data_IF_956994173759
#
_entry.id   IF_956994173759
#
_cell.length_a   1.000
_cell.length_b   1.000
_cell.length_c   1.000
_cell.angle_alpha   90.00
_cell.angle_beta   90.00
_cell.angle_gamma   90.00
#
_symmetry.space_group_name_H-M   'P 1'
#
loop_
_entity.id
_entity.type
_entity.pdbx_description
1 polymer ?
#
# COMPACT_ATOMS: atom_id res chain seq x y z
N UNK A 1 10.72 29.07 -50.69
CA UNK A 1 10.49 28.33 -52.10
C UNK A 1 9.85 27.14 -51.63
N UNK A 2 8.93 26.63 -51.34
CA UNK A 2 7.64 26.52 -51.64
C UNK A 2 6.45 25.49 -50.49
N UNK A 3 5.94 26.09 -49.91
CA UNK A 3 4.78 25.58 -49.83
C UNK A 3 3.93 25.17 -50.69
N UNK A 4 3.03 24.02 -50.63
CA UNK A 4 1.29 23.97 -50.26
C UNK A 4 0.87 22.44 -49.89
N UNK A 5 -0.09 22.09 -49.34
CA UNK A 5 -1.82 22.65 -49.41
C UNK A 5 -2.28 21.97 -48.29
N UNK A 6 -3.27 22.92 -47.98
CA UNK A 6 -4.51 22.58 -47.25
C UNK A 6 -5.27 21.60 -48.13
N UNK A 7 -6.04 20.61 -47.06
CA UNK A 7 -7.16 19.74 -47.48
C UNK A 7 -7.97 18.50 -46.71
N UNK A 8 -8.87 18.79 -45.89
CA UNK A 8 -10.52 19.49 -45.91
C UNK A 8 -10.87 18.49 -45.46
N UNK A 9 -11.68 19.44 -44.36
CA UNK A 9 -13.05 18.62 -43.59
C UNK A 9 -13.83 18.03 -44.28
N UNK A 10 -13.94 17.13 -43.80
CA UNK A 10 -15.87 16.47 -44.15
C UNK A 10 -16.35 16.21 -42.52
N UNK A 11 -17.43 17.13 -42.31
CA UNK A 11 -17.98 17.24 -40.87
C UNK A 11 -19.67 15.93 -41.32
N UNK A 12 -19.80 15.30 -40.97
CA UNK A 12 -21.29 14.51 -41.12
C UNK A 12 -22.12 14.25 -40.11
N UNK A 13 -23.55 14.39 -40.15
CA UNK A 13 -24.09 14.83 -38.65
C UNK A 13 -24.64 13.81 -38.27
N UNK A 14 -25.30 13.97 -36.72
CA UNK A 14 -25.85 13.30 -35.74
C UNK A 14 -27.34 12.98 -36.57
N UNK A 15 -27.97 11.55 -36.31
CA UNK A 15 -29.23 11.12 -36.50
C UNK A 15 -29.78 10.60 -35.14
N UNK A 16 -30.59 11.66 -34.72
CA UNK A 16 -31.45 10.89 -33.30
C UNK A 16 -32.23 10.04 -34.19
N UNK A 17 -32.79 9.08 -32.76
CA UNK A 17 -33.94 8.54 -33.08
C UNK A 17 -34.39 8.63 -31.63
N UNK A 18 -35.31 9.13 -31.19
CA UNK A 18 -36.12 8.92 -30.49
C UNK A 18 -37.27 7.68 -30.70
N UNK A 19 -37.49 7.20 -29.28
CA UNK A 19 -38.58 5.67 -29.16
C UNK A 19 -39.28 6.37 -28.55
N UNK A 20 -40.24 6.73 -28.01
CA UNK A 20 -41.82 6.69 -27.38
C UNK A 20 -42.45 5.24 -26.81
N UNK A 21 -42.79 5.01 -25.26
CA UNK A 21 -44.19 4.64 -24.85
C UNK A 21 -44.55 3.01 -24.89
N UNK A 22 -44.24 2.52 -23.73
CA UNK A 22 -45.73 2.47 -23.31
C UNK A 22 -46.22 2.52 -21.69
N UNK A 23 -46.89 3.09 -20.99
CA UNK A 23 -47.45 2.63 -19.83
C UNK A 23 -48.35 1.78 -20.11
N UNK A 24 -48.81 0.56 -19.18
CA UNK A 24 -49.85 0.10 -18.99
C UNK A 24 -50.29 0.35 -17.52
N UNK A 25 -51.45 1.01 -17.34
CA UNK A 25 -52.03 0.18 -15.62
C UNK A 25 -53.03 -0.45 -15.95
N UNK A 26 -52.86 -1.30 -15.08
CA UNK A 26 -54.32 -2.11 -14.42
C UNK A 26 -54.04 -2.45 -12.99
N UNK A 27 -55.17 -1.96 -12.31
CA UNK A 27 -56.20 -1.75 -11.92
C UNK A 27 -56.23 -2.71 -10.59
N UNK A 28 -56.73 -2.16 -9.24
CA UNK A 28 -57.40 -2.87 -8.33
C UNK A 28 -58.07 -4.11 -8.20
N UNK A 29 -57.85 -4.68 -6.88
CA UNK A 29 -59.12 -6.13 -6.57
C UNK A 29 -59.01 -5.38 -4.95
N UNK A 30 -59.68 -5.61 -4.88
CA UNK A 30 -60.50 -5.48 -3.18
C UNK A 30 -60.59 -6.93 -2.65
N UNK A 31 -60.41 -6.57 -1.19
CA UNK A 31 -61.39 -7.69 -0.21
C UNK A 31 -61.12 -9.07 0.13
N UNK A 32 -60.04 -9.53 1.27
CA UNK A 32 -61.02 -10.34 2.08
C UNK A 32 -59.99 -10.36 3.41
N UNK A 33 -60.45 -10.01 4.75
CA UNK A 33 -59.87 -10.71 5.78
C UNK A 33 -60.46 -11.69 6.84
N UNK A 34 -59.60 -12.81 6.84
CA UNK A 34 -60.09 -13.48 8.17
C UNK A 34 -59.67 -13.63 9.13
N UNK A 35 -59.97 -13.23 10.31
CA UNK A 35 -60.24 -13.89 11.50
C UNK A 35 -59.08 -14.07 12.38
N UNK A 36 -58.57 -13.33 13.77
CA UNK A 36 -57.85 -14.19 14.42
C UNK A 36 -57.66 -15.83 15.00
N UNK A 37 -56.89 -16.39 14.46
CA UNK A 37 -57.05 -17.60 15.46
C UNK A 37 -55.59 -17.21 16.30
N UNK A 38 -55.52 -17.77 17.60
CA UNK A 38 -54.57 -17.61 18.66
C UNK A 38 -53.11 -17.97 18.24
N UNK A 39 -51.93 -17.00 18.36
CA UNK A 39 -50.70 -17.74 18.14
C UNK A 39 -50.02 -18.22 19.48
N UNK A 40 -49.65 -18.96 20.17
CA UNK A 40 -48.86 -19.50 20.77
C UNK A 40 -47.47 -18.82 21.02
N UNK A 41 -46.82 -18.12 21.72
CA UNK A 41 -45.94 -17.80 21.85
C UNK A 41 -44.85 -18.95 21.90
N UNK A 42 -43.79 -18.23 21.41
CA UNK A 42 -42.46 -19.68 21.08
C UNK A 42 -42.12 -19.32 21.97
N UNK A 43 -41.73 -20.44 23.08
CA UNK A 43 -40.24 -20.13 23.96
C UNK A 43 -39.17 -19.59 23.35
N UNK A 44 -38.59 -18.58 24.34
CA UNK A 44 -37.11 -18.17 24.48
C UNK A 44 -36.16 -19.31 23.87
N UNK A 45 -35.65 -19.29 22.75
CA UNK A 45 -34.89 -20.81 22.28
C UNK A 45 -33.01 -19.54 22.70
N UNK A 46 -32.51 -20.43 23.37
CA UNK A 46 -31.51 -19.04 23.68
C UNK A 46 -30.66 -19.07 22.56
N UNK A 47 -30.25 -18.01 21.89
CA UNK A 47 -29.53 -17.87 20.98
C UNK A 47 -27.97 -18.16 21.40
N UNK A 48 -28.13 -19.53 20.89
CA UNK A 48 -26.48 -19.79 21.42
C UNK A 48 -25.55 -18.84 19.82
N UNK A 49 -24.67 -17.95 20.44
CA UNK A 49 -23.99 -17.61 19.40
C UNK A 49 -23.35 -18.59 18.61
N UNK A 50 -22.86 -18.48 17.25
CA UNK A 50 -22.64 -18.92 16.27
C UNK A 50 -20.82 -18.81 16.84
N UNK A 51 -20.30 -20.38 16.66
CA UNK A 51 -18.93 -20.92 17.12
C UNK A 51 -18.21 -19.99 16.36
N UNK A 52 -17.08 -19.39 16.89
CA UNK A 52 -16.15 -18.83 16.46
C UNK A 52 -15.55 -19.38 14.84
N UNK A 53 -16.16 -18.50 13.92
CA UNK A 53 -15.52 -19.11 12.42
C UNK A 53 -13.79 -19.04 12.42
N UNK A 54 -13.64 -20.03 13.20
CA UNK A 54 -12.23 -20.60 12.62
C UNK A 54 -11.94 -21.20 11.13
N UNK A 55 -12.03 -20.27 9.82
CA UNK A 55 -11.46 -20.48 8.70
C UNK A 55 -11.09 -22.35 8.58
N UNK A 56 -12.00 -22.98 8.37
CA UNK A 56 -10.85 -24.79 8.24
C UNK A 56 -10.58 -24.15 7.38
N UNK A 57 -9.30 -24.17 6.86
CA UNK A 57 -8.23 -24.30 6.12
C UNK A 57 -8.73 -25.75 5.05
N UNK A 58 -9.36 -25.44 3.45
CA UNK A 58 -9.55 -25.87 3.38
C UNK A 58 -8.09 -26.86 2.61
N UNK A 59 -8.02 -28.49 2.19
CA UNK A 59 -7.01 -29.16 1.77
C UNK A 59 -6.51 -28.47 0.77
N UNK A 60 -7.09 -28.44 -0.47
CA UNK A 60 -6.22 -27.32 -1.42
C UNK A 60 -6.29 -26.39 -1.41
N UNK A 61 -6.16 -25.16 -0.09
CA UNK A 61 -5.59 -24.16 0.04
C UNK A 61 -4.24 -24.31 0.83
N UNK A 62 -4.15 -25.23 1.61
CA UNK A 62 -2.73 -25.89 2.29
C UNK A 62 -1.99 -26.14 1.38
N UNK A 63 -2.24 -27.13 0.45
CA UNK A 63 -1.65 -27.59 -0.56
C UNK A 63 -1.07 -26.67 -2.14
N UNK A 64 -1.39 -25.46 -2.15
CA UNK A 64 -1.36 -24.66 -2.88
C UNK A 64 -0.37 -23.75 -1.82
N UNK A 65 -1.09 -23.48 -1.04
CA UNK A 65 0.58 -22.94 -0.09
C UNK A 65 2.00 -23.46 -0.06
N UNK A 66 1.81 -24.76 0.12
CA UNK A 66 2.95 -25.71 0.45
C UNK A 66 3.70 -25.83 -1.10
N UNK A 67 2.81 -26.03 -1.81
CA UNK A 67 3.23 -25.65 -3.89
C UNK A 67 3.99 -23.97 -3.72
N UNK A 68 3.48 -23.04 -3.33
CA UNK A 68 4.62 -21.96 -3.41
C UNK A 68 5.65 -21.92 -2.92
N UNK A 69 5.22 -22.55 -1.08
CA UNK A 69 6.76 -22.21 -0.50
C UNK A 69 7.72 -23.09 -1.23
N UNK A 70 7.49 -24.10 -1.75
CA UNK A 70 8.44 -24.63 -2.58
C UNK A 70 9.40 -24.17 -3.45
N UNK A 71 8.28 -23.35 -4.27
CA UNK A 71 8.74 -22.29 -5.54
C UNK A 71 9.64 -21.55 -4.95
N UNK A 72 9.03 -20.60 -3.57
CA UNK A 72 10.16 -19.56 -3.23
C UNK A 72 11.44 -20.08 -2.85
N UNK A 73 11.83 -21.10 -1.55
CA UNK A 73 12.82 -21.68 -1.78
C UNK A 73 13.55 -21.85 -2.48
N UNK A 74 12.80 -23.16 -3.70
CA UNK A 74 13.80 -23.04 -5.15
C UNK A 74 14.31 -22.12 -5.51
N UNK A 75 13.54 -21.05 -6.01
CA UNK A 75 13.81 -19.66 -6.53
C UNK A 75 15.17 -18.67 -5.87
N UNK A 76 14.52 -18.86 -4.61
CA UNK A 76 15.80 -18.06 -3.46
C UNK A 76 17.26 -18.89 -3.86
N UNK A 77 17.13 -20.11 -3.19
CA UNK A 77 18.48 -20.97 -3.73
C UNK A 77 18.86 -20.88 -4.84
N UNK A 78 18.19 -21.09 -6.04
CA UNK A 78 18.89 -20.79 -7.43
C UNK A 78 19.24 -19.72 -7.69
N UNK A 79 19.10 -18.54 -7.14
CA UNK A 79 19.72 -17.27 -7.10
C UNK A 79 20.49 -16.31 -5.74
N UNK A 80 21.04 -17.52 -4.88
CA UNK A 80 21.43 -16.74 -3.61
C UNK A 80 21.09 -16.23 -2.54
N UNK A 81 19.63 -15.70 -2.99
CA UNK A 81 19.28 -15.02 -1.83
C UNK A 81 18.44 -15.49 -0.87
N UNK A 82 18.65 -14.80 0.87
CA UNK A 82 18.35 -15.61 2.12
C UNK A 82 16.99 -15.81 1.57
N UNK A 83 15.76 -16.88 1.81
CA UNK A 83 14.72 -17.21 2.01
C UNK A 83 14.00 -16.05 2.77
N UNK A 84 14.15 -15.91 3.83
CA UNK A 84 13.71 -14.65 4.39
C UNK A 84 13.50 -13.28 4.09
N UNK A 85 14.36 -13.31 2.87
CA UNK A 85 14.35 -11.77 2.23
C UNK A 85 13.46 -11.85 0.84
N UNK A 86 13.40 -12.85 0.42
CA UNK A 86 12.98 -13.09 -0.61
C UNK A 86 11.73 -13.24 -0.41
N UNK A 87 11.14 -13.98 0.33
CA UNK A 87 9.64 -14.14 1.13
C UNK A 87 9.24 -13.10 1.45
N UNK A 88 9.98 -12.04 2.23
CA UNK A 88 9.35 -10.91 2.84
C UNK A 88 8.95 -9.58 1.05
N UNK A 89 10.05 -9.99 0.82
CA UNK A 89 9.41 -8.80 -0.61
C UNK A 89 8.43 -9.73 -1.80
N UNK A 90 8.10 -11.38 -1.62
CA UNK A 90 6.72 -11.62 -2.04
C UNK A 90 5.53 -11.53 -1.65
N UNK A 91 5.68 -11.29 -0.16
CA UNK A 91 5.00 -10.82 0.95
C UNK A 91 4.55 -9.77 0.88
N UNK A 92 5.09 -8.40 0.24
CA UNK A 92 5.28 -7.23 0.36
C UNK A 92 4.41 -7.12 -0.88
N UNK A 93 4.87 -7.34 -1.80
CA UNK A 93 3.94 -7.51 -3.45
C UNK A 93 2.52 -7.92 -3.91
N UNK A 94 2.33 -9.20 -2.86
CA UNK A 94 1.08 -10.12 -3.24
C UNK A 94 0.26 -10.86 -2.41
N UNK A 95 1.10 -10.73 -1.08
CA UNK A 95 0.66 -11.71 0.09
C UNK A 95 0.61 -13.33 -0.30
N UNK A 96 1.28 -13.57 -1.61
CA UNK A 96 1.58 -14.70 -2.21
C UNK A 96 0.58 -15.07 -2.66
N UNK A 97 -0.49 -13.88 -3.26
CA UNK A 97 -1.49 -14.01 -4.51
C UNK A 97 -0.91 -14.20 -5.56
N UNK A 98 -1.14 -15.19 -6.46
CA UNK A 98 -0.79 -15.28 -7.50
C UNK A 98 -1.73 -14.00 -8.57
N UNK A 99 -3.16 -13.79 -7.89
CA UNK A 99 -4.00 -13.27 -9.24
C UNK A 99 -4.08 -12.09 -9.43
N UNK A 100 -3.15 -10.86 -7.93
CA UNK A 100 -3.34 -9.72 -7.60
C UNK A 100 -3.01 -9.06 -8.67
N UNK A 101 -3.80 -7.87 -8.72
CA UNK A 101 -3.38 -6.34 -10.08
C UNK A 101 -3.52 -5.32 -8.85
N UNK A 102 -2.00 -4.88 -9.46
CA UNK A 102 -2.31 -3.20 -8.66
C UNK A 102 -2.94 -2.50 -8.93
N UNK A 103 -3.01 -1.40 -8.34
CA UNK A 103 -2.89 0.20 -8.84
C UNK A 103 -2.61 0.76 -9.92
N UNK A 104 -3.45 1.41 -10.61
CA UNK A 104 -3.38 2.08 -11.96
C UNK A 104 -2.59 2.83 -11.73
N UNK A 105 -0.69 2.64 -12.47
CA UNK A 105 -0.57 3.76 -12.48
C UNK A 105 -0.08 5.12 -13.40
N UNK A 106 0.14 6.10 -12.85
CA UNK A 106 0.03 7.12 -14.30
C UNK A 106 -0.04 6.95 -15.43
N UNK A 107 0.68 5.96 -16.11
CA UNK A 107 0.71 5.76 -17.46
C UNK A 107 -0.38 4.95 -18.09
N UNK A 108 -1.28 4.31 -16.91
CA UNK A 108 -2.33 3.47 -17.17
C UNK A 108 -1.86 1.58 -17.15
N UNK A 109 -0.76 1.55 -16.80
CA UNK A 109 -0.31 0.19 -16.75
C UNK A 109 -0.45 -0.41 -14.98
N UNK A 110 -0.67 -1.10 -14.56
CA UNK A 110 -0.83 -2.12 -13.17
C UNK A 110 -0.09 -2.71 -13.04
N UNK A 111 0.82 -3.29 -11.92
CA UNK A 111 1.37 -4.27 -11.56
C UNK A 111 0.59 -6.09 -11.38
N UNK A 112 1.65 -6.93 -11.73
CA UNK A 112 0.95 -7.99 -12.13
C UNK A 112 1.26 -9.53 -11.38
N UNK A 113 0.41 -10.38 -10.43
CA UNK A 113 0.70 -11.55 -10.53
C UNK A 113 1.56 -11.51 -8.93
N UNK A 114 1.89 -12.81 -8.56
CA UNK A 114 2.38 -12.98 -6.90
C UNK A 114 3.76 -12.21 -7.04
N UNK A 115 4.73 -11.71 -7.95
CA UNK A 115 5.50 -11.09 -7.59
C UNK A 115 5.44 -9.23 -8.08
N UNK A 116 4.81 -9.02 -8.84
CA UNK A 116 4.37 -7.34 -9.49
C UNK A 116 4.95 -7.15 -10.32
N UNK A 117 5.39 -7.85 -11.27
CA UNK A 117 6.01 -6.83 -12.79
C UNK A 117 4.70 -6.55 -13.16
N UNK A 118 5.98 -4.98 -13.26
CA UNK A 118 4.87 -4.39 -14.53
C UNK A 118 5.22 -4.91 -15.96
N UNK A 119 4.06 -4.57 -16.76
CA UNK A 119 4.22 -5.31 -18.01
C UNK A 119 5.53 -5.20 -18.88
N UNK A 120 6.19 -3.80 -18.50
CA UNK A 120 7.39 -3.37 -19.24
C UNK A 120 8.17 -4.48 -18.83
N UNK A 121 8.76 -4.35 -17.58
CA UNK A 121 9.93 -5.34 -16.94
C UNK A 121 9.49 -6.54 -17.28
N UNK A 122 8.49 -7.10 -17.11
CA UNK A 122 8.06 -8.43 -17.61
C UNK A 122 8.22 -8.88 -18.97
N UNK A 123 8.11 -8.02 -19.84
CA UNK A 123 8.45 -8.14 -21.53
C UNK A 123 10.10 -8.20 -20.92
N UNK A 124 10.76 -7.24 -20.54
CA UNK A 124 12.32 -7.07 -20.83
C UNK A 124 13.26 -8.53 -20.24
N UNK A 125 12.13 -8.87 -19.05
CA UNK A 125 12.47 -10.24 -18.75
C UNK A 125 12.36 -11.50 -19.04
N UNK A 126 11.43 -11.58 -20.65
CA UNK A 126 10.87 -11.95 -21.05
C UNK A 126 10.62 -13.40 -20.23
N UNK A 127 8.87 -12.73 -19.44
CA UNK A 127 8.19 -13.65 -18.28
C UNK A 127 6.85 -13.62 -19.19
N UNK A 128 6.41 -14.57 -19.64
CA UNK A 128 5.44 -14.70 -20.47
C UNK A 128 3.90 -14.37 -19.69
N UNK A 129 3.82 -15.14 -18.71
CA UNK A 129 2.79 -14.62 -17.82
C UNK A 129 3.06 -14.41 -16.48
N UNK A 130 3.07 -13.18 -15.98
CA UNK A 130 3.20 -12.82 -14.14
C UNK A 130 2.21 -13.26 -13.66
N UNK A 131 1.06 -13.80 -14.37
CA UNK A 131 0.08 -14.73 -13.09
C UNK A 131 0.66 -16.03 -12.70
N UNK A 132 1.20 -16.79 -13.75
CA UNK A 132 1.76 -17.73 -13.50
C UNK A 132 3.04 -17.77 -11.98
N UNK A 133 2.91 -18.48 -11.04
CA UNK A 133 4.34 -18.26 -10.06
C UNK A 133 5.07 -19.24 -10.82
N UNK A 134 5.13 -20.30 -11.14
CA UNK A 134 5.94 -21.26 -11.50
C UNK A 134 7.38 -20.20 -12.73
N UNK A 135 6.67 -19.70 -13.00
CA UNK A 135 7.29 -18.40 -14.07
C UNK A 135 7.78 -17.38 -13.14
N UNK A 136 7.04 -16.31 -12.61
CA UNK A 136 7.15 -15.02 -12.11
C UNK A 136 8.13 -15.40 -10.98
N UNK A 137 8.18 -16.57 -10.08
CA UNK A 137 9.04 -16.82 -8.89
C UNK A 137 10.43 -16.61 -9.50
N UNK A 138 11.09 -17.38 -9.87
CA UNK A 138 12.23 -17.33 -10.48
C UNK A 138 12.48 -16.24 -11.48
N UNK A 139 12.14 -15.73 -12.41
CA UNK A 139 12.24 -14.29 -12.78
C UNK A 139 12.42 -13.29 -11.64
N UNK A 140 11.43 -13.10 -10.68
CA UNK A 140 11.66 -11.97 -9.51
C UNK A 140 13.31 -12.37 -8.63
N UNK A 141 13.14 -13.55 -8.36
CA UNK A 141 14.25 -13.76 -8.09
C UNK A 141 15.91 -13.48 -8.55
N UNK A 142 16.08 -13.59 -9.81
CA UNK A 142 16.77 -13.76 -11.18
C UNK A 142 16.70 -12.15 -10.82
N UNK A 143 15.78 -11.06 -11.03
CA UNK A 143 16.20 -9.86 -11.02
C UNK A 143 16.07 -9.04 -9.25
N UNK A 144 16.38 -10.04 -8.38
CA UNK A 144 16.78 -9.41 -7.18
C UNK A 144 18.05 -9.55 -6.62
N UNK A 145 18.19 -11.01 -7.73
CA UNK A 145 20.44 -10.89 -7.54
C UNK A 145 20.58 -10.20 -8.63
N UNK A 146 20.44 -9.80 -9.44
CA UNK A 146 21.01 -8.96 -10.63
C UNK A 146 21.06 -7.27 -9.79
N UNK A 147 19.96 -6.93 -9.10
CA UNK A 147 20.10 -5.45 -8.44
C UNK A 147 21.19 -5.64 -7.07
N UNK A 148 21.22 -6.92 -6.64
CA UNK A 148 22.40 -7.23 -5.25
C UNK A 148 23.41 -6.85 -6.16
N UNK A 149 23.75 -7.56 -7.22
CA UNK A 149 24.77 -7.17 -7.99
C UNK A 149 25.34 -5.90 -8.18
N UNK A 150 24.30 -5.32 -8.99
CA UNK A 150 24.18 -4.06 -9.27
C UNK A 150 24.39 -3.01 -7.93
N UNK A 151 23.90 -2.74 -7.05
CA UNK A 151 23.59 -2.33 -6.27
C UNK A 151 25.01 -2.34 -4.74
N UNK A 152 24.94 -3.65 -4.31
CA UNK A 152 25.63 -4.11 -3.76
C UNK A 152 25.66 -4.56 -2.33
N UNK A 153 24.03 -4.56 -2.57
CA UNK A 153 23.38 -4.82 -0.93
C UNK A 153 21.93 -5.35 -0.86
N UNK A 154 21.64 -6.26 -0.46
CA UNK A 154 20.00 -6.08 -0.77
C UNK A 154 19.03 -5.51 -0.23
N UNK A 155 19.24 -4.37 0.60
CA UNK A 155 18.55 -3.35 0.82
C UNK A 155 18.19 -2.17 -0.30
N UNK A 156 19.31 -2.03 -1.12
CA UNK A 156 19.45 -1.14 -2.32
C UNK A 156 18.76 -1.68 -3.53
N UNK A 157 18.83 -3.37 -3.57
CA UNK A 157 18.36 -4.44 -4.67
C UNK A 157 16.65 -4.13 -4.43
N UNK A 158 16.13 -4.26 -3.30
CA UNK A 158 14.63 -4.33 -2.83
C UNK A 158 13.77 -2.62 -3.05
N UNK A 159 14.89 -1.93 -3.22
CA UNK A 159 14.58 -0.23 -3.65
C UNK A 159 14.65 -0.68 -4.79
N UNK A 160 15.63 -1.25 -5.49
CA UNK A 160 15.55 -1.04 -6.98
C UNK A 160 14.32 -1.62 -7.70
N UNK A 161 13.95 -2.95 -6.92
CA UNK A 161 12.57 -3.90 -7.24
C UNK A 161 11.12 -2.50 -7.56
N UNK A 162 11.37 -2.25 -6.45
CA UNK A 162 10.10 -1.20 -5.97
C UNK A 162 10.02 0.17 -6.48
N UNK A 163 11.28 0.67 -7.10
CA UNK A 163 11.10 2.46 -6.79
C UNK A 163 11.74 2.11 -8.63
N UNK A 164 12.22 1.30 -9.06
CA UNK A 164 12.93 1.14 -10.68
C UNK A 164 15.09 1.60 -10.18
N UNK A 165 15.48 0.74 -10.57
CA UNK A 165 17.06 0.59 -10.86
C UNK A 165 17.61 2.06 -10.92
N UNK A 166 17.08 3.19 -12.02
CA UNK A 166 17.12 4.08 -12.34
C UNK A 166 17.06 5.19 -11.03
N UNK A 167 16.28 5.64 -10.39
CA UNK A 167 15.70 6.13 -9.44
C UNK A 167 16.89 6.10 -8.35
N UNK A 168 17.18 4.38 -7.86
CA UNK A 168 17.56 4.34 -7.03
C UNK A 168 19.63 4.96 -7.23
N UNK A 169 19.48 5.05 -8.40
CA UNK A 169 20.94 5.63 -8.90
C UNK A 169 20.99 7.03 -9.08
N UNK A 170 19.74 8.05 -9.31
CA UNK A 170 19.69 8.95 -8.97
C UNK A 170 19.57 9.72 -7.77
N UNK A 171 19.07 8.74 -7.00
CA UNK A 171 18.89 9.30 -5.63
C UNK A 171 20.20 8.94 -4.92
N UNK A 172 21.20 7.76 -4.65
CA UNK A 172 22.18 7.59 -4.47
C UNK A 172 23.63 8.66 -5.08
N UNK A 173 23.39 9.49 -6.40
CA UNK A 173 23.70 10.55 -7.07
C UNK A 173 23.74 12.00 -6.44
N UNK A 174 22.35 11.93 -5.21
CA UNK A 174 22.07 13.16 -4.98
C UNK A 174 21.29 13.76 -5.60
N UNK A 175 20.94 13.55 -7.22
CA UNK A 175 20.48 14.32 -8.34
C UNK A 175 18.58 13.51 -8.72
N UNK A 176 18.32 12.57 -7.79
CA UNK A 176 16.91 12.72 -7.37
C UNK A 176 16.30 12.40 -5.89
N UNK A 177 15.02 11.78 -5.33
CA UNK A 177 14.36 11.49 -4.62
C UNK A 177 14.26 10.12 -4.29
N UNK A 178 14.18 9.37 -2.87
CA UNK A 178 13.50 8.67 -3.03
C UNK A 178 12.10 8.05 -2.20
N UNK A 179 11.14 7.93 -2.51
CA UNK A 179 9.93 7.74 -2.39
C UNK A 179 9.58 7.06 -1.05
N UNK A 180 8.91 8.13 -0.45
CA UNK A 180 8.07 7.19 1.09
C UNK A 180 7.98 5.75 1.05
N UNK A 181 7.16 5.45 0.02
CA UNK A 181 6.67 4.14 -0.09
C UNK A 181 7.78 3.11 0.09
N UNK A 182 9.14 3.22 -1.30
CA UNK A 182 9.79 2.40 -1.36
C UNK A 182 10.62 2.91 -0.06
N UNK A 183 11.32 4.10 0.78
CA UNK A 183 11.85 3.95 1.92
C UNK A 183 10.74 2.55 3.08
N UNK A 184 9.70 2.91 2.96
CA UNK A 184 9.00 1.93 4.26
C UNK A 184 8.89 0.36 3.48
N UNK A 185 9.01 0.10 1.93
CA UNK A 185 9.06 -0.94 1.94
C UNK A 185 10.09 -1.87 2.11
N UNK A 186 11.11 -0.94 2.01
CA UNK A 186 12.83 -1.22 2.42
C UNK A 186 12.96 -1.90 3.88
N UNK A 187 12.34 -1.03 4.71
CA UNK A 187 12.49 -1.40 6.00
C UNK A 187 11.07 -2.00 6.66
N UNK A 188 10.04 -2.94 5.78
CA UNK A 188 9.39 -3.99 6.01
C UNK A 188 10.33 -4.90 5.35
N UNK A 189 11.03 -5.77 4.71
CA UNK A 189 11.85 -6.27 4.07
C UNK A 189 13.44 -6.69 4.98
N UNK A 190 13.48 -5.69 5.04
CA UNK A 190 15.08 -5.53 5.76
C UNK A 190 15.33 -5.42 7.34
N UNK A 191 14.39 -4.59 7.45
CA UNK A 191 14.42 -4.29 9.29
C UNK A 191 15.48 -2.69 9.42
N UNK A 192 15.81 -2.65 8.34
CA UNK A 192 17.00 -1.22 7.95
C UNK A 192 15.84 0.04 6.81
N UNK A 193 16.73 0.99 7.29
CA UNK A 193 16.20 2.32 6.25
C UNK A 193 16.79 2.09 4.66
N UNK A 194 16.67 2.40 4.00
CA UNK A 194 17.57 2.74 2.51
C UNK A 194 18.65 3.61 3.19
N UNK A 195 18.29 4.30 3.60
CA UNK A 195 20.12 5.19 3.67
C UNK A 195 21.10 4.89 4.83
N UNK A 196 20.13 3.62 6.09
CA UNK A 196 21.63 2.78 6.57
C UNK A 196 22.36 1.68 5.43
N UNK A 197 21.10 1.23 4.46
CA UNK A 197 21.67 0.41 3.54
C UNK A 197 22.66 0.88 2.30
N UNK A 198 22.32 2.83 1.91
CA UNK A 198 23.29 3.25 1.43
C UNK A 198 24.40 3.44 2.31
N UNK A 199 24.83 3.72 3.05
CA UNK A 199 25.91 4.14 3.83
C UNK A 199 26.58 2.80 4.37
N UNK A 200 26.15 1.26 4.67
CA UNK A 200 26.77 0.33 4.34
C UNK A 200 27.32 -0.16 3.53
N UNK A 201 26.97 0.44 2.38
CA UNK A 201 27.41 0.09 1.03
C UNK A 201 28.00 -0.98 0.61
N UNK A 202 28.85 -1.47 -0.51
CA UNK A 202 29.12 -2.87 -0.70
C UNK A 202 29.23 -4.01 0.21
N UNK A 203 28.31 -4.96 0.20
CA UNK A 203 28.67 -6.31 1.58
C UNK A 203 27.99 -5.88 2.67
N UNK A 204 27.17 -5.01 2.50
CA UNK A 204 26.24 -4.64 3.92
C UNK A 204 25.39 -5.76 4.14
N UNK A 205 25.21 -6.43 4.98
CA UNK A 205 24.53 -7.51 5.66
C UNK A 205 22.92 -7.32 6.37
N UNK A 206 22.07 -7.86 5.88
CA UNK A 206 20.87 -8.18 7.12
C UNK A 206 21.56 -8.17 8.31
N UNK A 207 20.53 -7.64 9.45
CA UNK A 207 20.39 -8.07 10.59
C UNK A 207 20.92 -9.69 10.82
N UNK A 208 21.40 -9.87 11.59
CA UNK A 208 21.51 -11.97 11.71
C UNK A 208 20.03 -12.00 11.89
N UNK A 209 19.55 -12.95 11.16
CA UNK A 209 17.98 -13.19 11.00
C UNK A 209 18.39 -15.05 11.82
N UNK A 210 17.31 -15.08 12.22
CA UNK A 210 17.00 -15.97 13.52
C UNK A 210 17.04 -17.32 12.59
N UNK A 211 17.90 -19.02 13.66
CA UNK A 211 17.60 -19.31 12.10
C UNK A 211 17.22 -19.90 11.23
N UNK A 212 17.75 -20.85 10.04
CA UNK A 212 17.13 -20.68 9.07
C UNK A 212 15.34 -21.57 9.32
N UNK A 213 14.41 -20.54 8.58
CA UNK A 213 12.94 -20.88 9.53
C UNK A 213 12.29 -21.71 8.22
N UNK A 214 11.82 -22.37 8.17
CA UNK A 214 11.13 -23.04 6.72
C UNK A 214 10.23 -21.71 6.22
N UNK A 215 9.79 -21.75 5.22
CA UNK A 215 8.58 -20.88 4.37
C UNK A 215 7.06 -20.62 5.16
N UNK A 216 7.12 -22.21 5.64
CA UNK A 216 5.56 -22.54 6.27
C UNK A 216 6.18 -21.44 7.54
N UNK A 217 6.57 -21.73 8.02
CA UNK A 217 6.85 -20.99 9.56
C UNK A 217 6.47 -19.55 9.08
N UNK A 218 7.88 -19.16 8.10
CA UNK A 218 7.74 -17.44 7.87
C UNK A 218 6.96 -17.15 7.39
N UNK A 219 6.08 -17.56 6.50
CA UNK A 219 4.65 -17.19 6.04
C UNK A 219 3.44 -17.30 7.22
N UNK A 220 3.73 -18.07 7.99
CA UNK A 220 2.76 -18.32 9.53
C UNK A 220 3.46 -16.93 10.44
N UNK A 221 4.52 -16.42 10.65
CA UNK A 221 5.01 -15.39 11.54
C UNK A 221 4.45 -14.50 10.07
N UNK A 222 4.58 -14.31 9.03
CA UNK A 222 4.43 -13.04 8.46
C UNK A 222 2.72 -12.75 8.57
N UNK A 223 1.88 -13.54 8.16
CA UNK A 223 0.84 -13.68 8.74
C UNK A 223 0.63 -13.40 10.18
N UNK A 224 0.93 -13.54 11.38
CA UNK A 224 0.41 -13.80 13.10
C UNK A 224 1.12 -12.30 13.05
N UNK A 225 2.47 -11.67 12.27
CA UNK A 225 3.34 -10.69 12.97
C UNK A 225 2.77 -9.16 12.28
N UNK A 226 2.04 -8.29 13.49
CA UNK A 226 1.97 -7.15 12.55
C UNK A 226 3.37 -6.63 11.86
N UNK A 227 3.15 -6.44 10.29
CA UNK A 227 3.87 -6.38 9.51
C UNK A 227 5.28 -5.42 10.47
N UNK A 228 6.41 -5.59 10.56
CA UNK A 228 7.68 -5.08 10.95
C UNK A 228 7.44 -3.01 10.47
N UNK A 229 6.44 -2.83 8.89
CA UNK A 229 6.58 -1.52 8.90
C UNK A 229 5.16 -1.57 9.68
N UNK A 230 4.52 -2.12 10.22
CA UNK A 230 3.04 -1.45 10.88
C UNK A 230 3.74 -1.32 12.39
N UNK A 231 4.47 -2.23 12.83
CA UNK A 231 5.05 -1.76 14.44
C UNK A 231 6.40 -0.54 14.17
N UNK A 232 7.03 -0.90 13.17
CA UNK A 232 8.11 0.41 12.88
C UNK A 232 7.23 1.57 12.77
N UNK A 233 6.00 2.02 11.92
CA UNK A 233 5.22 3.06 11.72
C UNK A 233 4.50 3.03 12.85
N UNK A 234 3.87 2.57 13.47
CA UNK A 234 3.34 3.33 14.58
C UNK A 234 4.33 2.72 15.96
N UNK A 235 5.39 2.98 16.02
CA UNK A 235 6.68 3.52 16.70
C UNK A 235 6.92 4.78 16.61
N UNK A 236 7.09 4.75 14.83
CA UNK A 236 7.55 6.33 14.30
C UNK A 236 6.29 7.44 14.45
N UNK A 237 4.91 6.80 14.82
CA UNK A 237 3.38 7.18 15.27
C UNK A 237 3.62 7.35 16.26
N UNK A 238 3.94 6.87 17.20
CA UNK A 238 4.42 6.90 18.89
C UNK A 238 5.49 8.18 19.31
N UNK A 239 6.42 7.95 18.22
CA UNK A 239 7.83 9.15 18.68
C UNK A 239 6.87 10.27 17.95
N UNK A 240 6.33 10.39 17.02
CA UNK A 240 6.05 12.04 16.23
C UNK A 240 4.37 11.89 17.30
N UNK A 241 3.68 11.38 17.77
CA UNK A 241 2.40 11.78 18.29
C UNK A 241 3.41 12.40 19.85
N UNK A 242 4.92 11.86 20.39
CA UNK A 242 4.89 12.18 21.55
C UNK A 242 5.71 14.00 21.45
N UNK A 243 5.55 14.14 19.88
CA UNK A 243 6.19 16.12 20.08
C UNK A 243 5.13 16.49 20.51
N UNK A 244 5.42 17.36 21.30
CA UNK A 244 3.78 18.85 21.91
C UNK A 244 3.53 19.18 20.79
N UNK A 245 4.06 19.64 19.82
CA UNK A 245 3.50 20.54 18.91
C UNK A 245 3.31 19.73 17.57
N UNK A 246 2.48 19.63 16.53
CA UNK A 246 2.23 19.55 15.45
C UNK A 246 1.54 20.33 14.45
N UNK A 247 2.38 20.17 12.92
CA UNK A 247 1.86 20.80 11.87
C UNK A 247 0.93 19.94 11.37
N UNK A 248 0.08 20.12 11.48
CA UNK A 248 -1.72 19.67 10.68
C UNK A 248 -1.20 20.16 8.97
N UNK A 249 -1.56 18.86 7.78
CA UNK A 249 -1.18 19.27 6.64
C UNK A 249 -1.95 18.77 6.03
N UNK A 250 -3.26 17.64 6.50
CA UNK A 250 -4.32 17.45 5.93
C UNK A 250 -5.41 17.07 7.41
N UNK A 251 -6.53 16.12 7.36
CA UNK A 251 -7.56 15.74 7.72
C UNK A 251 -8.97 15.68 7.32
N UNK A 252 -9.71 14.89 7.82
CA UNK A 252 -10.94 14.33 7.18
C UNK A 252 -11.85 13.13 8.43
N UNK A 253 -12.73 13.02 7.95
CA UNK A 253 -13.55 11.81 8.80
C UNK A 253 -13.55 10.83 7.65
N UNK A 254 -12.43 10.44 7.10
CA UNK A 254 -12.32 9.07 6.13
C UNK A 254 -10.53 9.12 6.58
N UNK A 255 -10.02 7.83 6.85
CA UNK A 255 -8.41 7.90 7.04
C UNK A 255 -7.77 7.88 5.91
N UNK A 256 -8.59 7.24 4.55
CA UNK A 256 -8.02 7.03 3.17
C UNK A 256 -8.02 8.76 2.70
N UNK A 257 -8.83 8.89 3.05
CA UNK A 257 -9.00 10.48 1.67
C UNK A 257 -8.35 10.90 2.93
N UNK A 258 -8.20 11.41 3.59
CA UNK A 258 -6.59 12.40 4.49
C UNK A 258 -5.68 12.23 4.10
N UNK A 259 -5.51 10.65 4.08
CA UNK A 259 -4.12 10.16 3.57
C UNK A 259 -3.83 10.59 2.38
N UNK A 260 -4.17 10.43 1.19
CA UNK A 260 -4.23 10.64 0.09
C UNK A 260 -4.44 12.23 -0.31
N UNK A 261 -5.20 13.18 0.76
CA UNK A 261 -4.79 14.52 0.83
C UNK A 261 -3.35 15.00 0.87
N UNK A 262 -2.83 14.28 2.01
CA UNK A 262 -1.55 14.54 2.34
C UNK A 262 -0.19 13.86 1.65
N UNK A 263 -0.52 13.10 0.94
CA UNK A 263 0.33 12.55 -0.42
C UNK A 263 0.16 13.51 -1.55
N UNK A 264 -0.89 14.05 -1.58
CA UNK A 264 -1.06 15.13 -2.87
C UNK A 264 -0.24 16.45 -2.45
N UNK A 265 -0.51 16.32 -1.10
CA UNK A 265 0.14 17.95 -0.28
C UNK A 265 1.82 17.66 -0.18
N UNK A 266 2.36 16.24 -0.07
CA UNK A 266 3.92 15.95 -0.43
C UNK A 266 4.55 15.87 -1.43
N UNK A 267 3.74 15.81 -2.81
CA UNK A 267 4.03 16.40 -4.21
C UNK A 267 5.12 17.91 -4.23
N UNK A 268 4.50 18.39 -3.38
CA UNK A 268 4.84 19.92 -3.73
C UNK A 268 5.58 20.16 -2.41
N UNK A 269 5.38 19.38 -1.38
CA UNK A 269 5.96 19.81 -0.12
C UNK A 269 7.01 19.28 0.60
N UNK A 270 7.72 18.08 -0.15
CA UNK A 270 8.71 17.28 0.24
C UNK A 270 10.00 18.16 0.65
N UNK A 271 10.22 19.04 -0.71
CA UNK A 271 12.09 19.76 0.12
C UNK A 271 11.82 20.68 1.03
N UNK A 272 10.18 20.90 1.64
CA UNK A 272 10.25 21.68 3.13
C UNK A 272 10.59 20.88 4.11
N UNK A 273 9.61 19.99 4.21
CA UNK A 273 9.26 18.53 5.20
C UNK A 273 10.43 18.00 5.29
N UNK A 274 11.48 17.41 4.28
CA UNK A 274 12.67 16.44 4.34
C UNK A 274 11.55 15.18 4.54
N UNK A 275 12.16 13.92 5.22
CA UNK A 275 12.16 13.17 5.78
C UNK A 275 11.63 12.83 6.95
N UNK A 276 10.67 14.02 7.71
CA UNK A 276 9.93 13.72 8.33
C UNK A 276 8.85 12.80 9.00
N UNK A 277 8.43 12.28 9.20
CA UNK A 277 7.65 11.16 9.02
C UNK A 277 6.03 11.75 10.03
N UNK A 278 4.60 11.77 9.37
CA UNK A 278 3.73 12.26 9.63
C UNK A 278 3.28 11.25 10.94
N UNK A 279 2.54 12.09 11.72
CA UNK A 279 1.84 11.31 12.87
C UNK A 279 -0.11 11.43 12.31
N UNK A 280 -0.17 10.20 12.37
CA UNK A 280 -1.52 10.17 12.23
C UNK A 280 -2.49 10.16 13.79
N UNK A 281 -3.09 10.89 13.52
CA UNK A 281 -3.71 11.24 15.23
C UNK A 281 -5.74 11.05 14.74
N UNK A 282 -6.11 10.24 15.76
CA UNK A 282 -7.43 9.43 15.36
C UNK A 282 -8.73 10.39 16.81
N UNK A 283 -9.98 11.39 16.61
CA UNK A 283 -10.04 12.07 17.58
C UNK A 283 -11.32 12.03 17.36
N UNK A 284 -12.49 12.17 18.37
CA UNK A 284 -13.58 12.16 18.04
C UNK A 284 -14.13 13.74 18.77
N UNK A 285 -14.45 14.71 17.88
CA UNK A 285 -15.00 15.66 18.58
C UNK A 285 -16.33 15.84 19.02
N UNK A 286 -17.16 15.81 20.45
CA UNK A 286 -18.14 15.45 20.43
C UNK A 286 -19.63 16.79 20.41
N UNK A 287 -18.63 17.92 19.91
CA UNK A 287 -19.36 18.28 19.00
C UNK A 287 -19.22 18.38 17.38
N UNK A 288 -19.06 17.72 17.04
CA UNK A 288 -19.42 16.66 15.24
C UNK A 288 -19.69 16.16 15.07
N UNK A 289 -20.14 15.29 16.55
CA UNK A 289 -21.11 13.37 16.79
C UNK A 289 -20.20 12.69 17.23
N UNK A 290 -20.08 11.11 16.76
CA UNK A 290 -19.30 10.12 17.50
C UNK A 290 -18.36 9.71 16.00
N UNK A 291 -18.26 10.75 15.04
CA UNK A 291 -17.33 9.98 13.72
C UNK A 291 -15.91 10.44 13.71
N UNK A 292 -15.36 9.41 13.91
CA UNK A 292 -13.52 9.48 14.04
C UNK A 292 -12.95 11.12 12.70
N UNK A 293 -12.73 11.93 13.55
CA UNK A 293 -11.48 12.45 12.56
C UNK A 293 -10.09 12.52 12.38
N UNK A 294 -9.59 12.09 11.64
CA UNK A 294 -8.22 11.89 11.35
C UNK A 294 -7.31 12.96 10.71
N UNK A 295 -6.14 13.57 11.59
CA UNK A 295 -5.38 14.14 11.33
C UNK A 295 -4.07 14.02 11.09
N UNK A 296 -3.64 14.37 10.18
CA UNK A 296 -2.08 14.10 9.45
C UNK A 296 -1.32 15.64 9.91
N UNK A 297 -0.50 14.89 10.63
CA UNK A 297 0.51 16.21 11.24
C UNK A 297 2.24 15.80 11.03
N UNK A 298 3.06 16.42 11.27
CA UNK A 298 4.04 16.23 11.29
C UNK A 298 5.12 16.92 12.70
N UNK A 299 5.51 15.80 13.79
CA UNK A 299 5.50 16.46 14.80
C UNK A 299 6.65 17.35 15.07
N UNK A 300 6.43 18.78 15.86
CA UNK A 300 7.31 19.56 16.32
C UNK A 300 8.10 19.81 17.88
N UNK A 301 8.65 19.39 18.45
CA UNK A 301 9.43 19.47 19.87
C UNK A 301 8.88 20.95 20.63
N UNK A 302 8.76 22.50 19.92
CA UNK A 302 8.04 23.65 20.31
C UNK A 302 7.47 23.99 19.08
N UNK A 303 6.97 25.26 20.05
CA UNK A 303 6.02 25.77 18.96
C UNK A 303 6.80 26.71 18.13
N UNK A 304 7.69 27.61 18.38
CA UNK A 304 8.45 27.64 17.42
C UNK A 304 8.60 27.38 16.27
N UNK A 305 8.93 26.09 16.44
CA UNK A 305 9.90 25.65 15.71
C UNK A 305 8.46 24.38 14.28
N UNK A 306 7.44 24.73 15.22
CA UNK A 306 6.06 24.30 14.71
C UNK A 306 5.74 25.38 13.29
N UNK A 307 5.58 26.66 14.34
CA UNK A 307 5.59 28.01 13.53
C UNK A 307 6.15 28.27 12.21
N UNK A 308 7.48 28.06 12.47
CA UNK A 308 8.51 27.96 11.51
C UNK A 308 8.41 27.17 10.06
N UNK A 309 8.30 25.83 10.77
CA UNK A 309 8.15 24.81 9.52
C UNK A 309 6.29 25.06 8.84
N UNK A 310 5.34 25.72 9.58
CA UNK A 310 4.19 25.88 9.16
C UNK A 310 4.78 27.51 7.81
N UNK A 311 5.30 28.37 8.22
CA UNK A 311 5.85 29.01 7.30
C UNK A 311 6.52 29.00 6.20
N UNK A 312 7.45 28.31 6.27
CA UNK A 312 8.14 27.71 5.15
C UNK A 312 7.01 26.76 4.18
N UNK A 313 6.05 25.74 5.02
CA UNK A 313 4.75 25.41 4.30
C UNK A 313 3.93 26.37 3.33
N UNK A 314 3.92 27.41 3.82
CA UNK A 314 2.90 28.58 3.47
C UNK A 314 3.62 28.94 2.28
N UNK A 315 5.32 29.32 2.20
CA UNK A 315 5.67 29.68 1.62
C UNK A 315 5.81 29.33 -0.51
N UNK A 316 5.63 27.88 -0.01
CA UNK A 316 6.21 26.78 -0.49
C UNK A 316 4.64 26.64 -1.27
N UNK A 317 3.68 27.35 -0.85
CA UNK A 317 2.54 27.13 -1.61
C UNK A 317 1.51 26.15 -0.78
N UNK A 318 2.18 25.27 0.26
CA UNK A 318 1.15 24.75 1.08
C UNK A 318 0.09 25.63 2.05
N UNK A 319 -1.09 24.54 2.46
CA UNK A 319 -1.69 25.24 3.67
C UNK A 319 -1.21 24.50 5.23
N UNK A 320 -1.34 24.84 5.97
CA UNK A 320 -0.88 24.49 7.20
C UNK A 320 -1.62 24.84 8.93
N UNK A 321 -1.86 24.03 9.83
CA UNK A 321 -1.94 24.88 10.92
C UNK A 321 -1.35 24.08 12.20
N UNK A 322 -1.15 24.80 12.97
CA UNK A 322 -0.25 24.44 13.95
C UNK A 322 -0.99 24.24 15.28
N UNK A 323 -0.95 23.02 16.16
CA UNK A 323 -1.88 22.67 17.00
C UNK A 323 -0.76 21.85 17.99
N UNK A 324 -1.47 22.14 19.56
CA UNK A 324 -0.29 21.45 20.34
C UNK A 324 -0.87 19.93 20.40
N UNK A 325 -0.55 18.51 20.16
CA UNK A 325 -0.85 17.72 20.60
C UNK A 325 -1.19 17.25 22.05
N UNK A 326 -2.47 17.14 22.19
CA UNK A 326 -3.62 16.66 23.65
C UNK A 326 -2.82 14.98 23.57
N UNK A 327 -2.31 14.38 24.57
CA UNK A 327 -2.33 13.15 24.90
C UNK A 327 -1.00 12.63 25.42
N UNK A 328 0.28 13.86 25.02
CA UNK A 328 1.35 12.81 25.61
C UNK A 328 1.31 13.90 27.46
N UNK A 329 0.26 13.04 28.24
CA UNK A 329 1.05 13.12 29.38
C UNK A 329 1.44 11.88 29.97
N UNK A 330 2.88 11.89 30.57
CA UNK A 330 3.40 11.34 30.97
C UNK A 330 3.03 10.66 32.42
#
# INVERSE_FOLDING_TARGET
MALPTLMGMRVLPCVAAAALLSLTQAAAGEDASPAMTGVARPSVEELAMPPDVHETETATDAQTRESICLMVEAAARANDLPLEFFARVIWQESRFQADVVGPMTRNGQRAQGIAQFMPGTASERRLLDPFDPVQALPKAAEFLAELRGQFGNLGLAAAAYNAGPRRVQDWLAGTGSMPQETRHYVVAITGSTVEEWARAGKGGKMPEAAPPTSCHDLIALLKRAPNPFVAGLEQHVKLSAAKLWGVQLAAGFDRNRALASYSRAMTHLQPVIGDQDPSILATVFRSRGTRTFYQVRIGADTRPAADALCNRIRVAGGACFVLRNRGVQG
#
